data_IF_764302088665
#
_entry.id   IF_764302088665
#
_cell.length_a   1.000
_cell.length_b   1.000
_cell.length_c   1.000
_cell.angle_alpha   90.00
_cell.angle_beta   90.00
_cell.angle_gamma   90.00
#
_symmetry.space_group_name_H-M   'P 1'
#
loop_
_entity.id
_entity.type
_entity.pdbx_description
1 polymer ?
#
# COMPACT_ATOMS: atom_id res chain seq x y z
N UNK A 1 -18.71 -9.13 -20.76
CA UNK A 1 -18.06 -10.10 -19.93
C UNK A 1 -17.41 -10.10 -18.95
N UNK A 2 -17.67 -9.82 -17.46
CA UNK A 2 -16.31 -9.64 -16.54
C UNK A 2 -15.49 -11.16 -16.09
N UNK A 3 -14.72 -10.83 -16.19
CA UNK A 3 -13.24 -11.96 -16.05
C UNK A 3 -14.53 -12.90 -14.52
N UNK A 4 -13.94 -14.25 -14.81
CA UNK A 4 -14.33 -15.01 -13.95
C UNK A 4 -13.51 -14.83 -12.40
N UNK A 5 -13.84 -14.90 -11.22
CA UNK A 5 -13.29 -14.50 -9.97
C UNK A 5 -11.83 -14.51 -9.37
N UNK A 6 -11.34 -15.71 -10.22
CA UNK A 6 -9.88 -16.58 -10.56
C UNK A 6 -9.38 -15.65 -11.06
N UNK A 7 -9.38 -15.02 -12.26
CA UNK A 7 -8.88 -14.06 -13.01
C UNK A 7 -9.23 -12.72 -12.67
N UNK A 8 -10.17 -12.19 -11.84
CA UNK A 8 -10.34 -11.01 -11.41
C UNK A 8 -8.87 -10.85 -10.18
N UNK A 9 -9.12 -11.87 -8.94
CA UNK A 9 -8.13 -12.04 -8.11
C UNK A 9 -6.33 -11.96 -8.67
N UNK A 10 -5.89 -12.71 -9.56
CA UNK A 10 -5.12 -12.21 -10.23
C UNK A 10 -4.54 -11.46 -11.28
N UNK A 11 -5.57 -10.20 -11.99
CA UNK A 11 -5.54 -9.00 -12.24
C UNK A 11 -5.27 -7.90 -11.12
N UNK A 12 -6.05 -8.19 -10.30
CA UNK A 12 -5.65 -7.11 -9.16
C UNK A 12 -4.56 -7.47 -8.45
N UNK A 13 -3.97 -8.83 -7.86
CA UNK A 13 -3.04 -8.83 -7.78
C UNK A 13 -1.71 -8.83 -8.49
N UNK A 14 -1.46 -8.50 -9.99
CA UNK A 14 -0.57 -8.08 -10.41
C UNK A 14 -0.88 -6.76 -10.84
N UNK A 15 -1.75 -6.11 -10.90
CA UNK A 15 -1.86 -4.47 -10.94
C UNK A 15 -1.54 -3.93 -9.09
N UNK A 16 -1.31 -4.52 -8.59
CA UNK A 16 -0.93 -4.13 -6.58
C UNK A 16 0.27 -4.57 -6.98
N UNK A 17 0.71 -5.56 -7.47
CA UNK A 17 2.41 -5.60 -7.37
C UNK A 17 3.07 -4.36 -8.66
N UNK A 18 2.31 -4.54 -9.46
CA UNK A 18 3.14 -3.23 -10.95
C UNK A 18 3.06 -1.91 -9.71
N UNK A 19 1.88 -1.61 -9.32
CA UNK A 19 1.70 -0.03 -8.07
C UNK A 19 2.68 0.03 -7.17
N UNK A 20 3.08 -1.23 -6.76
CA UNK A 20 3.59 -1.18 -5.48
C UNK A 20 5.69 -1.01 -5.85
N UNK A 21 5.43 -1.63 -7.21
CA UNK A 21 6.83 -1.55 -7.71
C UNK A 21 7.25 0.11 -8.59
N UNK A 22 6.19 0.41 -8.76
CA UNK A 22 5.91 2.09 -9.23
C UNK A 22 6.16 3.28 -7.98
N UNK A 23 5.26 2.88 -7.29
CA UNK A 23 5.66 3.65 -5.99
C UNK A 23 6.79 3.69 -5.38
N UNK A 24 7.63 2.14 -5.22
CA UNK A 24 8.82 1.76 -4.60
C UNK A 24 9.83 2.67 -5.45
N UNK A 25 9.94 2.88 -6.90
CA UNK A 25 10.75 3.53 -7.39
C UNK A 25 11.15 4.78 -7.20
N UNK A 26 9.57 5.49 -6.88
CA UNK A 26 9.64 6.90 -6.93
C UNK A 26 10.17 7.17 -4.95
N UNK A 27 9.59 6.47 -4.66
CA UNK A 27 10.47 6.47 -3.21
C UNK A 27 11.68 6.24 -2.93
N UNK A 28 12.60 5.42 -3.70
CA UNK A 28 13.49 5.08 -3.73
C UNK A 28 14.73 6.18 -4.41
N UNK A 29 13.45 7.09 -5.02
CA UNK A 29 14.39 8.08 -6.25
C UNK A 29 14.73 9.25 -5.06
N UNK A 30 13.30 9.72 -4.16
CA UNK A 30 13.29 10.37 -3.32
C UNK A 30 14.01 9.97 -1.79
N UNK A 31 14.60 9.23 -1.96
CA UNK A 31 15.44 8.82 -0.35
C UNK A 31 14.37 8.28 0.28
N UNK A 32 13.26 8.18 0.37
CA UNK A 32 12.25 7.38 1.38
C UNK A 32 12.23 6.23 1.44
N UNK A 33 11.74 5.43 2.57
CA UNK A 33 11.26 4.56 2.91
C UNK A 33 9.76 4.35 2.43
N UNK A 34 9.48 2.90 2.21
CA UNK A 34 7.88 3.01 1.85
C UNK A 34 7.07 2.64 3.31
N UNK A 35 7.77 2.67 4.40
CA UNK A 35 6.79 2.19 5.72
C UNK A 35 6.80 4.18 5.91
N UNK A 36 7.95 4.86 5.74
CA UNK A 36 7.80 6.37 5.78
C UNK A 36 6.35 7.04 5.03
N UNK A 37 6.25 6.73 3.90
CA UNK A 37 5.39 6.71 3.08
C UNK A 37 3.83 6.60 3.54
N UNK A 38 3.72 5.33 4.13
CA UNK A 38 2.13 4.59 4.80
C UNK A 38 1.97 5.55 5.59
N UNK A 39 3.26 5.69 6.63
CA UNK A 39 2.77 6.50 7.71
C UNK A 39 2.52 7.88 7.42
N UNK A 40 2.86 8.65 6.27
CA UNK A 40 2.17 9.90 5.94
C UNK A 40 1.22 10.05 5.24
N UNK A 41 1.24 8.83 4.70
CA UNK A 41 -0.60 8.66 3.72
C UNK A 41 -0.92 8.01 4.70
N UNK A 42 -1.50 7.59 5.78
CA UNK A 42 -2.19 7.62 6.88
C UNK A 42 -2.45 8.67 7.55
N UNK A 43 -2.05 9.74 8.17
CA UNK A 43 -1.31 10.74 8.29
C UNK A 43 -2.67 11.92 7.28
N UNK A 44 -2.36 11.61 6.60
CA UNK A 44 -3.08 12.68 5.17
C UNK A 44 -4.55 12.63 4.95
N UNK A 45 -5.22 11.63 5.67
CA UNK A 45 -6.38 11.29 5.69
C UNK A 45 -7.68 12.19 6.76
N UNK A 46 -6.65 13.43 7.24
CA UNK A 46 -7.18 14.19 8.33
C UNK A 46 -7.74 13.79 9.28
N UNK A 47 -8.07 12.53 9.60
CA UNK A 47 -8.19 11.77 10.63
C UNK A 47 -6.97 12.30 12.05
N UNK A 48 -7.44 12.30 13.26
CA UNK A 48 -5.77 12.24 14.07
C UNK A 48 -6.10 10.57 14.56
N UNK A 49 -5.24 10.05 14.12
CA UNK A 49 -4.61 8.97 14.52
C UNK A 49 -3.71 8.27 16.24
N UNK A 50 -4.52 7.58 16.72
CA UNK A 50 -3.65 7.36 17.71
C UNK A 50 -1.96 6.30 17.46
N UNK A 51 -0.86 6.46 18.22
CA UNK A 51 0.00 5.74 17.50
C UNK A 51 -0.11 4.33 17.38
N UNK A 52 -1.03 3.62 17.75
CA UNK A 52 -1.59 2.28 18.10
C UNK A 52 -2.01 2.12 16.81
N UNK A 53 -3.23 2.76 16.11
CA UNK A 53 -3.54 2.60 15.10
C UNK A 53 -2.93 3.06 13.59
N UNK A 54 -1.88 4.04 13.87
CA UNK A 54 -0.82 4.26 12.84
C UNK A 54 -0.02 2.58 12.58
N UNK A 55 0.55 2.44 13.93
CA UNK A 55 1.70 1.18 14.10
C UNK A 55 0.19 0.00 12.72
N UNK A 56 -0.75 -0.37 13.27
CA UNK A 56 -1.33 -1.41 12.97
C UNK A 56 -1.64 -1.29 11.38
N UNK A 57 -2.14 0.27 11.11
CA UNK A 57 -2.35 0.26 9.28
C UNK A 57 -0.96 0.39 8.06
N UNK A 58 0.04 0.80 9.19
CA UNK A 58 1.71 1.32 8.76
C UNK A 58 2.43 -0.02 8.54
N UNK A 59 2.31 -0.89 9.21
CA UNK A 59 3.34 -2.37 9.18
C UNK A 59 2.25 -3.73 9.11
N UNK A 60 1.01 -3.50 9.13
CA UNK A 60 0.53 -4.91 8.93
C UNK A 60 0.85 -5.74 7.49
N UNK A 61 1.25 -6.70 7.98
CA UNK A 61 2.01 -7.68 6.89
C UNK A 61 0.26 -7.97 5.91
N UNK A 62 0.33 -7.21 4.68
CA UNK A 62 -0.85 -8.17 3.39
C UNK A 62 -0.42 -9.59 3.92
N UNK A 63 -1.72 -10.48 4.41
CA UNK A 63 -1.09 -11.83 4.74
C UNK A 63 -1.43 -11.95 3.19
N UNK A 64 -1.10 -13.44 3.26
CA UNK A 64 -0.99 -14.39 1.58
C UNK A 64 -1.73 -14.24 0.67
#
# INVERSE_FOLDING_TARGET
>A
MAPPPGDLSLLLTRAERLMARRVRTVLDELGHSPDAWRVLSTLSDGAGHTMTELADRAFLPRRP
#
